data_IF_642906756608
#
_entry.id   IF_642906756608
#
_cell.length_a   1.000
_cell.length_b   1.000
_cell.length_c   1.000
_cell.angle_alpha   90.00
_cell.angle_beta   90.00
_cell.angle_gamma   90.00
#
_symmetry.space_group_name_H-M   'P 1'
#
loop_
_entity.id
_entity.type
_entity.pdbx_description
1 polymer ?
#
# COMPACT_ATOMS: atom_id res chain seq x y z
N UNK A 1 -10.30 -5.97 -20.30
CA UNK A 1 -9.37 -6.78 -19.68
C UNK A 1 -8.59 -7.56 -20.39
N UNK A 2 -8.53 -8.12 -21.59
CA UNK A 2 -7.75 -9.36 -22.42
C UNK A 2 -6.68 -8.63 -23.08
N UNK A 3 -6.78 -7.50 -23.59
CA UNK A 3 -5.44 -6.76 -24.64
C UNK A 3 -4.46 -6.46 -23.76
N UNK A 4 -4.06 -6.26 -22.46
CA UNK A 4 -3.39 -6.14 -21.71
C UNK A 4 -2.25 -7.32 -21.47
N UNK A 5 -3.04 -8.38 -21.43
CA UNK A 5 -2.22 -9.35 -20.76
C UNK A 5 -1.09 -10.14 -21.85
N UNK A 6 -1.89 -10.21 -23.18
CA UNK A 6 -1.41 -10.85 -24.29
C UNK A 6 0.34 -9.68 -24.57
N UNK A 7 0.11 -8.55 -24.85
CA UNK A 7 0.97 -7.07 -24.97
C UNK A 7 1.98 -7.60 -23.65
N UNK A 8 2.12 -7.35 -22.68
CA UNK A 8 3.08 -7.80 -21.73
C UNK A 8 3.66 -9.22 -22.00
N UNK A 9 3.00 -10.19 -22.16
CA UNK A 9 3.39 -11.53 -22.36
C UNK A 9 4.12 -11.61 -23.57
N UNK A 10 3.93 -11.26 -24.66
CA UNK A 10 4.87 -10.99 -25.55
C UNK A 10 5.97 -10.50 -25.54
N UNK A 11 6.01 -9.29 -24.72
CA UNK A 11 7.39 -8.35 -24.49
C UNK A 11 8.15 -9.30 -23.72
N UNK A 12 7.98 -10.07 -22.75
CA UNK A 12 8.42 -10.47 -21.58
C UNK A 12 9.01 -11.96 -22.13
N UNK A 13 8.14 -12.59 -23.04
CA UNK A 13 8.96 -14.17 -23.79
C UNK A 13 10.30 -13.39 -24.69
N UNK A 14 10.40 -12.57 -25.31
CA UNK A 14 11.28 -12.55 -26.61
C UNK A 14 11.86 -11.33 -26.15
N UNK A 15 13.84 -11.55 -26.16
CA UNK A 15 14.14 -11.06 -25.92
C UNK A 15 14.78 -9.40 -26.28
N UNK A 16 14.39 -9.68 -27.07
CA UNK A 16 14.18 -8.59 -28.35
C UNK A 16 13.47 -7.60 -28.37
N UNK A 17 12.45 -8.27 -27.93
CA UNK A 17 10.93 -6.66 -27.46
C UNK A 17 11.40 -6.75 -26.13
N UNK A 18 12.34 -7.14 -25.11
CA UNK A 18 12.36 -6.76 -23.44
C UNK A 18 13.40 -5.64 -23.66
N UNK A 19 14.08 -5.47 -24.52
CA UNK A 19 15.10 -4.41 -24.93
C UNK A 19 14.54 -3.25 -25.59
N UNK A 20 13.32 -3.61 -26.60
CA UNK A 20 13.20 -2.18 -27.30
C UNK A 20 11.89 -1.30 -26.21
N UNK A 21 11.46 -2.51 -25.66
CA UNK A 21 10.15 -2.16 -24.22
C UNK A 21 11.12 -1.51 -23.45
N UNK A 22 12.27 -1.75 -22.63
CA UNK A 22 13.27 -1.36 -21.64
C UNK A 22 13.42 0.28 -22.61
N UNK A 23 14.18 0.02 -22.95
CA UNK A 23 14.32 1.69 -24.03
C UNK A 23 13.15 2.87 -24.35
N UNK A 24 12.42 2.04 -25.51
CA UNK A 24 10.96 2.62 -25.38
C UNK A 24 10.50 3.53 -24.18
N UNK A 25 10.77 2.77 -23.02
CA UNK A 25 9.81 3.23 -21.66
C UNK A 25 10.71 4.04 -21.59
N UNK A 26 12.19 3.98 -21.12
CA UNK A 26 13.11 5.22 -20.86
C UNK A 26 13.03 6.43 -21.45
N UNK A 27 12.84 6.25 -22.92
CA UNK A 27 12.70 7.73 -23.99
C UNK A 27 11.32 8.01 -23.49
N UNK A 28 10.47 7.60 -23.36
CA UNK A 28 8.63 7.96 -22.94
C UNK A 28 8.87 8.74 -21.37
N UNK A 29 9.18 8.30 -20.52
CA UNK A 29 9.12 8.68 -19.35
C UNK A 29 10.55 9.99 -19.19
N UNK A 30 11.74 10.05 -19.99
CA UNK A 30 12.15 11.06 -20.57
C UNK A 30 11.76 12.88 -21.32
N UNK A 31 11.08 11.83 -22.18
CA UNK A 31 10.19 13.20 -23.32
C UNK A 31 8.87 13.37 -22.27
N UNK A 32 8.46 12.92 -20.97
CA UNK A 32 7.15 13.13 -20.24
C UNK A 32 7.65 13.84 -19.15
N UNK A 33 8.97 14.05 -18.90
CA UNK A 33 9.67 14.66 -17.65
C UNK A 33 9.36 13.68 -16.23
N UNK A 34 9.10 12.39 -16.42
CA UNK A 34 8.69 11.66 -15.31
C UNK A 34 10.17 11.21 -14.93
N UNK A 35 9.91 10.66 -13.60
CA UNK A 35 11.26 10.50 -12.35
C UNK A 35 11.40 9.31 -12.49
N UNK A 36 10.57 8.31 -13.24
CA UNK A 36 10.81 6.77 -12.88
C UNK A 36 9.69 6.16 -13.52
N UNK A 37 9.50 4.57 -13.05
CA UNK A 37 8.61 3.74 -13.35
C UNK A 37 8.02 2.94 -12.22
N UNK A 38 6.38 2.61 -12.15
CA UNK A 38 5.94 1.17 -11.58
C UNK A 38 6.07 0.45 -12.75
N UNK A 39 6.52 -0.70 -12.28
CA UNK A 39 6.49 -2.07 -13.30
C UNK A 39 5.22 -2.77 -11.91
N UNK A 40 3.58 -2.79 -12.79
CA UNK A 40 2.63 -3.33 -12.02
C UNK A 40 2.32 -4.72 -13.53
N UNK A 41 2.72 -5.77 -13.18
CA UNK A 41 1.91 -6.47 -13.96
C UNK A 41 1.46 -7.77 -13.07
N UNK A 42 -0.40 -7.80 -13.08
CA UNK A 42 -0.93 -8.39 -12.22
C UNK A 42 -0.22 -10.11 -12.30
N UNK A 43 0.02 -10.35 -11.35
CA UNK A 43 1.13 -12.06 -11.11
C UNK A 43 0.83 -13.01 -12.24
N UNK A 44 1.46 -13.09 -12.94
CA UNK A 44 1.44 -14.23 -14.03
C UNK A 44 2.57 -15.53 -13.17
N UNK A 45 1.75 -16.42 -12.27
CA UNK A 45 2.52 -17.30 -11.64
C UNK A 45 3.42 -18.26 -12.44
N UNK A 46 2.23 -18.69 -13.61
CA UNK A 46 2.47 -19.29 -14.89
C UNK A 46 3.85 -18.78 -15.77
N UNK A 47 3.76 -17.33 -15.86
CA UNK A 47 4.77 -16.75 -16.83
C UNK A 47 6.14 -16.06 -15.96
N UNK A 48 6.30 -16.71 -14.65
CA UNK A 48 7.43 -16.39 -13.51
C UNK A 48 8.75 -16.23 -13.93
N UNK A 49 8.88 -16.89 -14.92
CA UNK A 49 10.43 -16.81 -15.78
C UNK A 49 10.45 -15.69 -16.87
N UNK A 50 9.39 -15.41 -17.36
CA UNK A 50 9.16 -14.22 -18.14
C UNK A 50 9.06 -13.18 -17.60
N UNK A 51 8.27 -12.91 -16.30
CA UNK A 51 8.33 -12.07 -16.17
C UNK A 51 9.79 -11.30 -15.28
N UNK A 52 10.73 -12.48 -15.06
CA UNK A 52 11.66 -12.58 -14.06
C UNK A 52 13.03 -11.97 -15.69
N UNK A 53 12.83 -12.12 -16.15
CA UNK A 53 13.22 -11.85 -17.46
C UNK A 53 13.39 -10.56 -17.86
N UNK A 54 11.75 -9.71 -17.94
CA UNK A 54 11.80 -8.46 -17.91
C UNK A 54 12.45 -7.68 -17.14
N UNK A 55 11.96 -7.61 -15.70
CA UNK A 55 12.15 -6.98 -14.43
C UNK A 55 14.09 -6.97 -14.67
N UNK A 56 14.57 -7.85 -14.80
CA UNK A 56 16.10 -7.85 -14.87
C UNK A 56 16.65 -7.17 -16.22
N UNK A 57 15.50 -7.12 -17.80
CA UNK A 57 15.90 -6.30 -18.80
C UNK A 57 16.23 -4.78 -18.48
N UNK A 58 14.87 -4.38 -17.49
CA UNK A 58 14.21 -3.10 -17.28
C UNK A 58 15.65 -2.25 -16.33
N UNK A 59 15.62 -3.32 -15.36
CA UNK A 59 16.68 -2.79 -14.49
C UNK A 59 18.64 -2.53 -14.92
N UNK A 60 18.63 -3.76 -15.80
CA UNK A 60 19.93 -3.33 -16.61
C UNK A 60 19.74 -1.84 -17.53
N UNK A 61 18.58 -1.70 -18.58
CA UNK A 61 18.88 -0.44 -18.92
C UNK A 61 18.24 0.96 -18.02
N UNK A 62 17.75 1.18 -17.28
CA UNK A 62 17.86 1.94 -16.06
C UNK A 62 19.40 2.30 -15.24
N UNK A 63 20.18 1.18 -15.16
CA UNK A 63 21.47 1.61 -14.64
C UNK A 63 22.19 1.87 -15.40
N UNK A 64 22.18 1.96 -16.77
CA UNK A 64 22.86 2.05 -17.97
C UNK A 64 22.29 3.37 -18.51
N UNK A 65 21.02 4.07 -18.17
CA UNK A 65 20.56 4.86 -18.84
C UNK A 65 21.32 6.38 -18.13
N UNK A 66 21.96 6.42 -16.74
CA UNK A 66 22.47 7.18 -16.25
C UNK A 66 23.70 8.01 -16.80
N UNK A 67 24.40 7.08 -18.01
CA UNK A 67 25.43 7.72 -17.94
C UNK A 67 25.76 8.59 -19.41
N UNK A 68 24.49 9.26 -19.26
CA UNK A 68 24.27 10.52 -20.67
C UNK A 68 24.26 11.46 -20.26
N UNK A 69 23.34 12.08 -19.74
CA UNK A 69 22.68 13.50 -19.56
C UNK A 69 22.31 14.55 -18.19
N UNK A 70 23.15 14.18 -17.41
CA UNK A 70 23.14 15.37 -16.27
C UNK A 70 21.95 15.22 -15.62
N UNK A 71 21.44 14.46 -15.86
CA UNK A 71 20.16 14.60 -15.09
C UNK A 71 20.00 13.37 -14.14
N UNK A 72 18.86 13.27 -12.85
CA UNK A 72 19.08 12.32 -11.77
C UNK A 72 18.86 11.19 -12.81
N UNK A 73 18.97 9.88 -12.06
CA UNK A 73 18.82 8.51 -12.62
C UNK A 73 16.95 8.49 -12.59
N UNK A 74 16.69 8.00 -13.66
CA UNK A 74 15.61 6.68 -13.44
C UNK A 74 14.78 6.29 -11.98
N UNK A 75 14.00 6.53 -11.85
CA UNK A 75 14.04 5.02 -10.58
C UNK A 75 12.64 4.36 -11.31
N UNK A 76 13.39 3.31 -10.19
CA UNK A 76 13.18 1.75 -11.51
C UNK A 76 12.24 1.00 -9.64
N UNK A 77 11.17 1.18 -10.04
CA UNK A 77 9.82 0.54 -8.66
C UNK A 77 8.77 -0.31 -9.05
N UNK A 78 8.82 -1.41 -8.34
CA UNK A 78 7.38 -2.92 -8.81
C UNK A 78 6.21 -2.18 -7.93
N UNK A 79 5.17 -3.03 -8.48
CA UNK A 79 4.33 -2.84 -7.85
C UNK A 79 4.54 -4.45 -7.19
N UNK A 80 3.81 -4.86 -5.69
CA UNK A 80 4.16 -6.08 -4.94
C UNK A 80 3.01 -6.28 -4.82
N UNK A 81 2.71 -7.60 -4.72
CA UNK A 81 1.99 -8.69 -4.69
C UNK A 81 1.40 -8.84 -3.01
N UNK A 82 0.61 -9.03 -2.45
CA UNK A 82 0.06 -9.29 -1.43
C UNK A 82 -0.18 -10.83 -1.42
N UNK A 83 -0.58 -11.50 -2.32
CA UNK A 83 -0.77 -12.81 -2.47
C UNK A 83 0.33 -14.12 -2.44
N UNK A 84 1.13 -15.06 -1.27
CA UNK A 84 2.05 -16.02 -0.78
C UNK A 84 2.30 -16.76 -2.16
N UNK A 85 1.65 -17.22 -2.75
CA UNK A 85 1.92 -17.70 -4.07
C UNK A 85 2.52 -17.21 -5.03
N UNK A 86 1.81 -15.67 -5.14
CA UNK A 86 2.69 -14.99 -6.40
C UNK A 86 3.78 -14.58 -5.90
N UNK A 87 4.41 -14.45 -4.48
CA UNK A 87 5.53 -14.17 -4.08
C UNK A 87 6.39 -14.89 -4.21
N UNK A 88 6.00 -16.17 -3.97
CA UNK A 88 6.79 -17.38 -4.22
C UNK A 88 7.39 -17.90 -5.50
N UNK A 89 6.33 -17.72 -6.77
CA UNK A 89 6.64 -17.88 -7.94
C UNK A 89 8.05 -16.45 -8.14
N UNK A 90 7.32 -15.62 -7.90
CA UNK A 90 8.06 -14.86 -8.44
C UNK A 90 9.77 -14.43 -8.10
N UNK A 91 9.83 -15.14 -6.37
CA UNK A 91 11.30 -14.83 -6.12
C UNK A 91 11.87 -16.31 -7.24
N UNK A 92 10.94 -17.40 -6.78
CA UNK A 92 11.59 -18.88 -7.30
C UNK A 92 12.50 -18.48 -8.90
N UNK A 93 12.04 -17.56 -9.80
CA UNK A 93 12.21 -17.31 -10.86
C UNK A 93 13.24 -16.29 -11.18
N UNK A 94 13.50 -15.44 -9.69
CA UNK A 94 14.16 -14.48 -10.05
C UNK A 94 15.76 -15.08 -9.51
N UNK A 95 15.44 -15.90 -8.36
CA UNK A 95 16.66 -16.75 -7.62
C UNK A 95 16.99 -17.98 -8.46
N UNK A 96 16.60 -18.23 -9.37
CA UNK A 96 17.13 -19.37 -10.40
C UNK A 96 17.92 -18.85 -11.50
N UNK A 97 17.55 -17.33 -11.22
CA UNK A 97 18.79 -16.99 -12.26
C UNK A 97 19.96 -15.95 -11.91
N UNK A 98 20.35 -16.69 -10.87
CA UNK A 98 21.16 -15.98 -9.91
C UNK A 98 20.73 -14.44 -9.30
N UNK A 99 19.76 -14.05 -9.58
CA UNK A 99 19.60 -12.33 -9.53
C UNK A 99 19.01 -11.86 -8.24
N UNK A 100 18.36 -12.84 -7.29
CA UNK A 100 17.37 -11.86 -6.09
C UNK A 100 18.70 -11.06 -5.24
N UNK A 101 19.51 -11.01 -5.09
CA UNK A 101 20.36 -10.09 -4.64
C UNK A 101 20.45 -9.10 -5.63
N UNK A 102 20.45 -9.20 -7.04
CA UNK A 102 20.41 -8.16 -8.31
C UNK A 102 19.25 -7.70 -8.11
N UNK A 103 17.60 -7.82 -8.32
CA UNK A 103 16.53 -7.60 -7.37
C UNK A 103 16.27 -6.77 -6.62
N UNK A 104 16.39 -7.23 -5.17
CA UNK A 104 16.71 -6.33 -3.93
C UNK A 104 17.89 -5.30 -4.38
N UNK A 105 18.39 -5.35 -4.30
CA UNK A 105 19.52 -4.13 -4.62
C UNK A 105 18.91 -2.82 -5.77
N UNK A 106 18.40 -2.97 -6.55
CA UNK A 106 18.00 -2.35 -8.00
C UNK A 106 16.96 -2.27 -7.96
N UNK A 107 15.98 -2.51 -7.21
CA UNK A 107 14.73 -2.19 -7.37
C UNK A 107 15.16 -1.12 -6.16
N UNK A 108 14.45 0.31 -6.71
CA UNK A 108 14.36 1.37 -5.64
C UNK A 108 13.12 1.15 -4.67
N UNK A 109 11.94 1.61 -5.12
CA UNK A 109 11.08 0.96 -3.70
C UNK A 109 10.05 -0.01 -4.67
N UNK A 110 9.30 -0.59 -3.87
CA UNK A 110 8.29 -1.45 -3.58
C UNK A 110 6.93 -1.05 -3.15
N UNK A 111 6.25 -0.91 -4.48
CA UNK A 111 4.60 -0.55 -3.80
C UNK A 111 3.85 -2.01 -3.43
N UNK A 112 3.76 -2.31 -2.37
CA UNK A 112 2.89 -3.08 -2.15
C UNK A 112 1.30 -3.04 -2.00
N UNK A 113 0.79 -3.36 -2.78
CA UNK A 113 -0.66 -3.39 -3.19
C UNK A 113 -1.59 -4.30 -1.67
N UNK A 114 -1.16 -3.97 -0.34
CA UNK A 114 -1.88 -4.13 0.82
C UNK A 114 -3.50 -4.05 1.20
N UNK A 115 -3.79 -4.32 0.26
CA UNK A 115 -5.69 -4.17 -0.19
C UNK A 115 -5.94 -5.38 -0.88
N UNK A 116 -7.65 -5.10 -1.18
CA UNK A 116 -8.08 -6.69 -2.11
C UNK A 116 -8.10 -7.84 -1.70
N UNK A 117 -7.60 -8.26 -0.47
CA UNK A 117 -7.55 -9.37 0.32
C UNK A 117 -8.90 -10.30 0.02
N UNK A 118 -9.78 -9.53 0.54
CA UNK A 118 -11.31 -10.39 0.24
C UNK A 118 -12.21 -9.36 -1.00
N UNK A 119 -13.34 -10.10 -1.39
CA UNK A 119 -14.18 -9.00 -2.58
C UNK A 119 -15.24 -9.90 -2.09
N UNK A 120 -16.20 -9.07 -3.21
CA UNK A 120 -17.44 -9.28 -2.89
C UNK A 120 -18.26 -10.58 -3.62
N UNK A 121 -17.67 -11.37 -4.18
CA UNK A 121 -17.93 -12.74 -4.28
C UNK A 121 -17.72 -13.74 -3.45
N UNK A 122 -17.25 -13.32 -2.37
CA UNK A 122 -17.04 -14.32 -1.10
C UNK A 122 -18.68 -14.42 -0.34
N UNK A 123 -17.95 -15.38 -0.14
CA UNK A 123 -19.76 -15.95 0.75
C UNK A 123 -19.98 -15.50 2.17
N UNK A 124 -18.97 -14.91 2.22
CA UNK A 124 -18.69 -13.88 3.98
C UNK A 124 -17.68 -12.59 3.79
N UNK A 125 -18.48 -11.87 4.44
CA UNK A 125 -17.91 -10.60 5.02
C UNK A 125 -16.64 -10.38 5.73
N UNK A 126 -15.88 -10.03 5.03
CA UNK A 126 -14.49 -10.03 5.76
C UNK A 126 -14.05 -7.91 5.48
N UNK A 127 -12.69 -7.82 6.07
CA UNK A 127 -11.73 -7.05 5.81
C UNK A 127 -11.20 -6.65 5.07
N UNK A 128 -11.30 -5.98 3.74
CA UNK A 128 -10.74 -6.23 2.50
C UNK A 128 -9.18 -5.73 2.67
N UNK A 129 -8.95 -4.95 3.70
CA UNK A 129 -7.45 -4.72 4.23
C UNK A 129 -6.74 -4.76 5.62
N UNK A 130 -7.77 -5.69 6.47
CA UNK A 130 -7.01 -5.65 7.61
C UNK A 130 -5.44 -6.34 7.59
N UNK A 131 -4.83 -4.94 8.89
CA UNK A 131 -3.46 -5.68 9.31
C UNK A 131 -2.79 -6.61 9.97
N UNK A 132 -4.28 -7.10 10.90
CA UNK A 132 -3.80 -8.62 11.19
C UNK A 132 -5.14 -9.69 11.35
N UNK A 133 -4.60 -11.09 11.12
CA UNK A 133 -5.82 -11.82 11.07
C UNK A 133 -5.62 -12.48 13.40
N UNK A 134 -6.80 -12.90 13.25
CA UNK A 134 -6.99 -13.52 14.86
C UNK A 134 -6.83 -15.24 14.16
N UNK A 135 -6.33 -15.57 12.94
CA UNK A 135 -6.19 -17.18 12.58
C UNK A 135 -4.57 -17.36 12.60
N UNK A 136 -4.30 -18.31 13.30
CA UNK A 136 -2.59 -18.29 13.41
C UNK A 136 -1.95 -18.36 12.00
N UNK A 137 -2.39 -18.81 11.06
CA UNK A 137 -1.84 -18.98 10.13
C UNK A 137 -2.06 -18.25 8.74
N UNK A 138 -3.29 -17.23 9.00
CA UNK A 138 -3.98 -16.51 8.06
C UNK A 138 -2.75 -15.90 7.51
N UNK A 139 -2.56 -15.93 5.96
CA UNK A 139 -1.75 -14.80 5.16
C UNK A 139 -2.39 -13.55 4.41
N UNK A 140 -3.99 -13.70 4.38
CA UNK A 140 -4.67 -12.80 3.83
C UNK A 140 -4.34 -11.17 4.63
N UNK A 141 -3.43 -10.55 5.16
CA UNK A 141 -3.59 -9.38 5.62
C UNK A 141 -2.53 -8.50 5.78
N UNK A 142 -2.04 -7.26 5.79
CA UNK A 142 -0.73 -6.77 5.06
C UNK A 142 -0.04 -7.02 6.11
N UNK A 143 0.25 -7.38 7.23
CA UNK A 143 0.95 -7.80 8.18
C UNK A 143 2.46 -8.50 7.58
N UNK A 144 1.20 -9.69 7.36
CA UNK A 144 1.97 -11.02 6.79
C UNK A 144 2.73 -10.63 5.44
N UNK A 145 1.81 -9.84 4.57
CA UNK A 145 2.21 -9.97 3.54
C UNK A 145 3.51 -8.87 3.22
N UNK A 146 3.25 -7.90 3.98
CA UNK A 146 4.54 -7.20 4.30
C UNK A 146 5.86 -7.36 4.71
N UNK A 147 5.89 -8.62 5.73
CA UNK A 147 6.69 -9.04 6.24
C UNK A 147 7.44 -10.36 5.51
N UNK A 148 6.24 -10.79 4.80
CA UNK A 148 6.96 -12.18 3.65
C UNK A 148 7.63 -11.49 2.32
N UNK A 149 7.60 -10.84 2.00
CA UNK A 149 8.45 -9.87 1.13
C UNK A 149 9.66 -9.49 1.84
N UNK A 150 9.77 -9.31 3.27
CA UNK A 150 10.92 -9.01 3.97
C UNK A 150 11.66 -10.09 3.84
N UNK A 151 11.06 -11.41 4.23
CA UNK A 151 11.81 -13.08 4.74
C UNK A 151 12.12 -13.41 3.26
N UNK A 152 11.65 -12.67 2.28
CA UNK A 152 12.22 -13.51 0.63
C UNK A 152 13.73 -11.98 0.21
N UNK A 153 13.95 -10.95 1.63
CA UNK A 153 15.19 -10.06 1.33
C UNK A 153 14.54 -8.71 0.87
N UNK A 154 13.41 -8.28 0.42
CA UNK A 154 12.95 -7.03 0.31
C UNK A 154 14.02 -5.97 1.45
N UNK A 155 14.55 -4.90 1.29
CA UNK A 155 15.21 -4.32 2.42
C UNK A 155 13.51 -3.62 3.30
N UNK A 156 12.88 -3.16 4.21
CA UNK A 156 11.84 -2.68 4.62
C UNK A 156 12.02 -1.22 4.69
N UNK A 157 12.90 -1.09 4.48
CA UNK A 157 13.02 0.72 3.85
C UNK A 157 12.81 0.76 2.11
N UNK A 158 12.76 -0.08 1.35
CA UNK A 158 12.00 0.13 0.47
C UNK A 158 10.87 -0.34 -0.06
N UNK A 159 10.09 -0.81 1.27
CA UNK A 159 8.83 -1.30 1.43
C UNK A 159 8.04 -0.11 1.22
N UNK A 160 6.87 0.36 0.10
CA UNK A 160 5.90 1.34 0.65
C UNK A 160 4.67 0.59 0.50
N UNK A 161 3.83 0.91 2.09
CA UNK A 161 2.27 -0.21 2.04
C UNK A 161 1.21 0.88 1.40
N UNK A 162 0.70 -0.11 0.64
CA UNK A 162 -0.66 0.65 0.44
C UNK A 162 -2.02 0.50 1.09
N UNK A 163 -2.65 1.54 1.20
CA UNK A 163 -3.53 2.14 1.67
C UNK A 163 -4.67 2.18 0.63
N UNK A 164 -6.41 1.27 0.98
CA UNK A 164 -7.42 1.71 0.41
C UNK A 164 -8.11 3.01 0.56
N UNK A 165 -8.37 3.80 -0.31
CA UNK A 165 -9.70 4.57 -0.60
C UNK A 165 -10.82 3.73 -0.88
N UNK A 166 -10.76 2.92 -1.22
CA UNK A 166 -11.87 1.83 -1.95
C UNK A 166 -12.56 1.04 -0.67
N UNK A 167 -13.88 0.70 -0.42
CA UNK A 167 -14.87 -0.19 0.19
C UNK A 167 -15.00 -1.85 -0.63
N UNK A 168 -14.69 -2.46 0.01
CA UNK A 168 -15.75 -3.97 -0.43
C UNK A 168 -16.73 -4.25 0.21
N UNK A 169 -18.02 -4.10 -0.42
CA UNK A 169 -19.59 -4.35 -0.64
C UNK A 169 -20.28 -6.12 -0.61
N UNK A 170 -20.49 -6.65 0.25
CA UNK A 170 -21.71 -7.50 0.19
C UNK A 170 -23.00 -6.83 0.34
N UNK A 171 -23.61 -8.25 0.19
CA UNK A 171 -24.91 -8.16 0.33
C UNK A 171 -25.30 -9.65 1.26
N UNK A 172 -25.81 -9.38 2.86
CA UNK A 172 -25.38 -9.93 3.38
C UNK A 172 -27.19 -11.05 3.36
N UNK A 173 -26.58 -12.52 3.28
CA UNK A 173 -27.95 -13.08 3.66
C UNK A 173 -28.96 -13.28 4.33
N UNK A 174 -29.10 -12.04 6.21
CA UNK A 174 -29.51 -12.09 6.74
C UNK A 174 -28.91 -10.77 7.64
N UNK A 175 -30.08 -9.74 7.41
CA UNK A 175 -29.66 -8.46 7.68
C UNK A 175 -29.22 -8.32 9.75
N UNK A 176 -29.99 -9.52 10.17
CA UNK A 176 -29.66 -9.33 11.51
C UNK A 176 -28.23 -10.09 12.22
N UNK A 177 -27.45 -10.67 11.14
CA UNK A 177 -26.36 -11.41 10.88
C UNK A 177 -25.07 -10.47 10.54
N UNK A 178 -24.20 -9.60 11.07
CA UNK A 178 -23.53 -8.03 10.26
C UNK A 178 -22.44 -8.24 10.74
N UNK A 179 -21.87 -9.16 11.52
CA UNK A 179 -20.35 -9.27 12.35
C UNK A 179 -19.46 -9.43 10.86
N UNK A 180 -17.86 -9.20 11.00
CA UNK A 180 -17.16 -10.01 10.52
C UNK A 180 -17.22 -11.43 9.99
N UNK A 181 -17.25 -12.34 9.05
CA UNK A 181 -17.99 -13.58 8.60
C UNK A 181 -19.32 -13.94 8.51
N UNK A 182 -20.14 -13.13 8.91
CA UNK A 182 -21.34 -13.03 8.19
C UNK A 182 -21.50 -13.35 6.94
N UNK A 183 -22.60 -14.90 6.64
CA UNK A 183 -22.77 -14.93 5.20
C UNK A 183 -23.39 -14.11 4.10
N UNK A 184 -23.35 -13.73 3.07
CA UNK A 184 -23.28 -12.97 2.13
C UNK A 184 -23.68 -13.71 1.32
N UNK A 185 -25.09 -13.12 0.72
CA UNK A 185 -25.85 -13.40 -1.30
C UNK A 185 -25.02 -13.09 -2.04
N UNK A 186 -23.89 -12.54 -2.31
CA UNK A 186 -23.10 -12.02 -3.23
C UNK A 186 -22.44 -10.39 -3.05
N UNK A 187 -22.28 -9.80 -4.47
CA UNK A 187 -21.54 -8.43 -4.18
C UNK A 187 -22.44 -7.49 -3.65
N UNK A 188 -22.29 -6.25 -2.79
CA UNK A 188 -23.02 -5.02 -2.47
C UNK A 188 -23.93 -4.50 -4.09
N UNK A 189 -25.20 -3.85 -4.29
CA UNK A 189 -25.25 -3.40 -5.37
C UNK A 189 -24.74 -2.53 -5.83
N UNK A 190 -24.55 -2.02 -6.94
CA UNK A 190 -23.82 -1.05 -7.73
C UNK A 190 -24.33 0.65 -7.35
N UNK A 191 -24.04 1.34 -6.87
CA UNK A 191 -24.06 2.41 -6.19
C UNK A 191 -23.60 3.62 -7.52
N UNK A 192 -25.00 4.16 -8.64
CA UNK A 192 -25.05 4.74 -9.38
C UNK A 192 -24.11 5.48 -9.82
N UNK A 193 -23.13 5.36 -11.09
CA UNK A 193 -22.19 6.11 -11.44
C UNK A 193 -21.10 5.18 -11.44
N UNK A 194 -20.74 4.72 -12.44
CA UNK A 194 -19.22 4.21 -12.08
C UNK A 194 -18.76 2.55 -12.19
N UNK A 195 -19.47 2.19 -11.57
CA UNK A 195 -19.17 0.24 -11.09
C UNK A 195 -20.36 -0.41 -10.99
N UNK A 196 -20.31 -0.75 -12.83
CA UNK A 196 -21.97 -1.46 -12.92
C UNK A 196 -21.59 -2.98 -12.46
N UNK A 197 -20.47 -3.47 -11.66
CA UNK A 197 -20.52 -4.82 -10.89
C UNK A 197 -20.75 -4.90 -9.90
N UNK A 198 -20.83 -3.76 -9.30
CA UNK A 198 -21.33 -3.89 -8.05
C UNK A 198 -20.01 -4.22 -6.64
N UNK A 199 -20.38 -4.46 -5.72
CA UNK A 199 -19.10 -4.96 -4.64
C UNK A 199 -17.76 -3.95 -4.44
N UNK A 200 -17.58 -3.34 -5.10
CA UNK A 200 -16.54 -2.20 -4.55
C UNK A 200 -17.18 -0.33 -4.75
N UNK A 201 -16.82 0.31 -3.81
CA UNK A 201 -17.50 1.89 -4.18
C UNK A 201 -15.92 2.46 -3.14
N UNK A 202 -15.99 3.80 -3.52
CA UNK A 202 -14.92 4.74 -3.13
C UNK A 202 -15.39 5.36 -1.79
N UNK A 203 -14.75 5.61 -1.00
CA UNK A 203 -14.68 6.46 0.62
C UNK A 203 -15.36 7.65 1.14
N UNK A 204 -15.56 8.05 -0.30
CA UNK A 204 -16.59 9.52 -0.17
C UNK A 204 -17.82 8.69 -0.08
N UNK A 205 -18.38 7.82 -1.33
CA UNK A 205 -19.64 7.60 -1.25
C UNK A 205 -19.96 6.76 0.68
N UNK A 206 -18.91 5.78 1.37
CA UNK A 206 -19.21 5.54 2.34
C UNK A 206 -19.71 7.08 3.19
N UNK A 207 -19.23 8.30 3.18
CA UNK A 207 -19.50 8.95 3.93
C UNK A 207 -21.21 9.70 3.91
N UNK A 208 -21.31 9.10 2.84
CA UNK A 208 -22.96 9.58 2.19
C UNK A 208 -23.72 8.70 3.47
N UNK A 209 -23.18 7.02 3.14
CA UNK A 209 -24.19 6.35 4.28
C UNK A 209 -24.21 6.72 5.59
N UNK A 210 -23.01 7.50 5.86
CA UNK A 210 -22.60 7.18 7.22
C UNK A 210 -23.41 8.48 7.90
N UNK A 211 -23.58 9.95 7.01
CA UNK A 211 -24.45 10.97 7.23
C UNK A 211 -26.30 10.45 6.70
N UNK A 212 -26.62 9.65 6.45
CA UNK A 212 -27.90 8.99 6.39
C UNK A 212 -28.05 8.00 8.01
N UNK A 213 -27.20 8.11 8.63
CA UNK A 213 -26.85 7.15 10.40
C UNK A 213 -26.66 5.87 9.95
N UNK A 214 -26.00 5.29 8.60
CA UNK A 214 -25.64 3.67 8.70
C UNK A 214 -24.81 3.90 9.63
N UNK A 215 -24.43 2.54 10.31
CA UNK A 215 -23.96 2.04 11.73
C UNK A 215 -22.61 1.82 11.07
N UNK A 216 -21.22 2.70 11.42
CA UNK A 216 -20.16 2.17 11.28
C UNK A 216 -19.46 1.24 12.83
N UNK A 217 -18.73 0.34 12.33
CA UNK A 217 -18.13 -0.44 13.73
C UNK A 217 -16.20 -0.80 13.38
N UNK A 218 -15.45 -0.08 14.00
CA UNK A 218 -14.40 -0.44 13.83
C UNK A 218 -13.69 -1.43 14.47
N UNK A 219 -13.15 -2.21 14.27
CA UNK A 219 -12.27 -3.27 14.40
C UNK A 219 -10.84 -3.46 14.93
N UNK A 220 -10.82 -2.62 15.73
CA UNK A 220 -9.02 -2.31 16.81
C UNK A 220 -8.42 -3.95 16.72
N UNK A 221 -8.69 -4.97 16.75
CA UNK A 221 -8.17 -6.28 16.91
C UNK A 221 -7.54 -6.31 15.66
N UNK A 222 -8.06 -6.40 14.44
CA UNK A 222 -7.89 -6.61 12.96
C UNK A 222 -7.07 -5.32 12.23
N UNK A 223 -7.65 -4.28 12.83
CA UNK A 223 -7.60 -2.85 12.03
C UNK A 223 -7.91 -2.71 10.80
N UNK A 224 -9.69 -2.32 11.17
CA UNK A 224 -10.23 -1.97 10.10
C UNK A 224 -11.62 -1.47 10.14
N UNK A 225 -12.75 -1.01 9.34
CA UNK A 225 -13.96 -0.51 9.81
C UNK A 225 -15.06 -1.38 8.70
N UNK A 226 -16.10 -1.58 9.19
CA UNK A 226 -17.02 -2.22 8.67
C UNK A 226 -18.35 -0.73 8.87
N UNK A 227 -19.60 -0.90 7.75
CA UNK A 227 -20.48 -0.29 8.23
C UNK A 227 -21.75 -1.12 7.24
N UNK A 228 -22.67 -1.17 7.58
CA UNK A 228 -24.34 -2.17 7.71
C UNK A 228 -25.27 -0.74 7.78
N UNK A 229 -26.07 -1.17 6.32
CA UNK A 229 -27.08 -0.17 5.86
C UNK A 229 -28.28 -1.71 5.28
N UNK A 230 -29.24 -2.06 6.20
CA UNK A 230 -30.35 -2.61 5.96
C UNK A 230 -29.89 -3.95 5.78
N UNK A 231 -29.06 -4.83 4.99
CA UNK A 231 -28.52 -5.88 3.95
C UNK A 231 -27.14 -5.51 3.33
N UNK A 232 -27.13 -4.30 2.73
CA UNK A 232 -25.63 -3.87 2.54
C UNK A 232 -24.50 -3.75 4.07
N UNK A 233 -23.15 -4.40 3.21
CA UNK A 233 -22.15 -4.24 4.42
C UNK A 233 -21.06 -3.95 3.57
N UNK A 234 -20.38 -3.16 4.25
CA UNK A 234 -18.98 -2.76 3.56
C UNK A 234 -18.07 -2.75 4.52
N UNK A 235 -16.70 -3.44 4.21
CA UNK A 235 -15.57 -2.92 4.83
C UNK A 235 -14.45 -2.56 4.23
N UNK A 236 -14.12 -1.33 4.55
CA UNK A 236 -13.03 -0.37 4.51
C UNK A 236 -11.86 0.26 5.57
N UNK A 237 -11.23 1.33 5.18
CA UNK A 237 -10.10 1.97 5.51
C UNK A 237 -11.19 3.24 6.11
N UNK A 238 -11.09 3.73 7.52
CA UNK A 238 -11.43 4.99 8.05
C UNK A 238 -10.14 5.77 8.56
N UNK A 239 -10.31 7.05 8.68
CA UNK A 239 -9.05 7.78 9.51
C UNK A 239 -8.68 7.04 11.15
N UNK A 240 -9.65 6.50 11.89
CA UNK A 240 -8.63 5.50 13.01
C UNK A 240 -7.88 4.91 12.63
N UNK A 241 -8.56 3.90 11.19
CA UNK A 241 -7.41 2.72 11.29
C UNK A 241 -6.28 2.93 10.17
N UNK A 242 -6.30 4.03 9.60
CA UNK A 242 -5.19 4.58 8.75
C UNK A 242 -4.33 5.17 9.71
N UNK A 243 -4.81 5.58 10.77
CA UNK A 243 -3.81 6.28 11.71
C UNK A 243 -3.31 4.98 12.44
N UNK A 244 -3.38 4.05 12.54
CA UNK A 244 -2.94 2.88 13.22
C UNK A 244 -2.22 1.98 12.45
N UNK A 245 -2.64 2.05 11.14
CA UNK A 245 -1.75 1.54 10.18
C UNK A 245 0.06 2.26 9.89
N UNK A 246 -0.47 3.64 9.78
CA UNK A 246 0.33 4.07 9.52
C UNK A 246 1.58 4.27 10.63
N UNK A 247 1.25 4.31 12.11
CA UNK A 247 1.81 4.12 13.42
C UNK A 247 2.85 2.76 12.99
N UNK A 248 2.23 1.45 13.11
CA UNK A 248 2.60 0.03 12.53
C UNK A 248 3.27 0.25 11.38
N UNK A 249 3.44 1.26 10.65
CA UNK A 249 4.57 0.62 9.34
C UNK A 249 5.45 1.46 9.59
N UNK A 250 5.55 2.41 10.47
CA UNK A 250 6.89 3.45 11.03
C UNK A 250 7.16 2.70 11.88
N UNK A 251 6.87 2.17 13.19
CA UNK A 251 7.57 1.01 14.29
C UNK A 251 8.04 -0.03 13.28
N UNK A 252 7.95 -0.81 12.41
CA UNK A 252 8.22 -2.06 11.53
C UNK A 252 9.38 -1.63 10.90
N UNK A 253 9.43 0.09 10.60
CA UNK A 253 10.85 0.81 9.77
C UNK A 253 10.47 0.38 8.03
N UNK A 254 9.40 0.77 7.90
CA UNK A 254 9.06 0.26 6.03
C UNK A 254 9.30 1.77 5.67
N UNK A 255 9.21 1.59 4.51
CA UNK A 255 9.53 2.91 3.31
C UNK A 255 8.49 4.41 3.45
N UNK A 256 7.12 3.63 3.77
CA UNK A 256 5.72 4.91 3.88
C UNK A 256 4.78 4.10 3.39
N UNK A 257 4.01 5.16 3.19
CA UNK A 257 2.61 4.37 2.30
C UNK A 257 2.19 5.42 1.05
N UNK A 258 1.17 4.46 0.50
CA UNK A 258 0.87 5.08 -0.84
C UNK A 258 -0.86 4.91 -0.45
N UNK A 259 -1.56 6.05 -0.96
CA UNK A 259 -3.08 5.72 -1.10
C UNK A 259 -3.42 5.39 -2.69
N UNK A 260 -4.27 4.14 -2.24
CA UNK A 260 -5.05 3.86 -3.88
C UNK A 260 -6.63 3.96 -3.63
N UNK A 261 -7.05 4.54 -4.23
CA UNK A 261 -6.38 5.74 -5.20
C UNK A 261 -7.13 7.22 -4.59
N UNK A 262 -6.37 8.24 -5.26
CA UNK A 262 -6.77 9.49 -4.70
C UNK A 262 -8.63 10.27 -5.13
N UNK A 263 -9.17 9.48 -6.11
CA UNK A 263 -10.14 9.25 -6.86
C UNK A 263 -11.07 8.79 -5.80
N UNK A 264 -10.97 8.00 -4.67
CA UNK A 264 -11.72 7.37 -3.86
C UNK A 264 -11.77 7.65 -2.78
N UNK A 265 -10.98 8.59 -2.36
CA UNK A 265 -10.77 9.57 -0.69
C UNK A 265 -11.97 11.09 -1.31
N UNK A 266 -12.27 11.46 -0.45
CA UNK A 266 -12.81 12.71 -0.51
C UNK A 266 -12.51 13.90 -0.80
N UNK A 267 -12.14 14.15 -1.84
CA UNK A 267 -10.85 14.99 -2.63
C UNK A 267 -12.04 15.86 -2.64
N UNK A 268 -12.68 16.71 -2.52
CA UNK A 268 -13.75 17.77 -2.92
C UNK A 268 -13.94 17.97 -1.51
N UNK A 269 -14.00 17.56 -0.17
CA UNK A 269 -14.41 17.92 0.82
C UNK A 269 -15.60 17.90 1.16
N UNK A 270 -16.70 17.20 0.39
CA UNK A 270 -18.06 17.63 0.26
C UNK A 270 -18.93 16.48 0.31
N UNK A 271 -18.44 15.55 1.24
CA UNK A 271 -19.06 14.00 1.46
C UNK A 271 -18.77 13.57 3.18
N UNK A 272 -17.32 13.75 3.39
CA UNK A 272 -17.13 13.52 4.66
C UNK A 272 -16.74 14.57 5.92
N UNK A 273 -17.78 16.16 5.39
CA UNK A 273 -17.51 17.14 6.16
C UNK A 273 -16.33 17.88 6.87
N UNK A 274 -14.92 16.43 6.33
CA UNK A 274 -13.54 17.16 7.49
C UNK A 274 -12.39 17.66 6.33
N UNK A 275 -12.82 17.91 5.41
CA UNK A 275 -12.43 18.55 4.28
C UNK A 275 -11.55 17.97 3.51
N UNK A 276 -10.56 18.32 2.78
CA UNK A 276 -10.05 17.67 1.38
C UNK A 276 -9.16 16.82 1.74
N UNK A 277 -9.54 15.17 1.05
CA UNK A 277 -8.46 14.38 1.32
C UNK A 277 -8.54 13.57 2.69
N UNK A 278 -9.52 13.44 3.23
CA UNK A 278 -9.12 12.65 4.73
C UNK A 278 -8.74 12.16 4.98
N UNK A 279 -8.17 10.64 4.09
CA UNK A 279 -7.65 9.86 4.10
C UNK A 279 -5.97 9.65 3.98
N UNK A 280 -6.12 10.78 3.14
CA UNK A 280 -4.30 11.52 2.29
C UNK A 280 -3.71 12.18 3.66
N UNK A 281 -4.65 13.39 4.15
CA UNK A 281 -4.53 14.02 5.03
C UNK A 281 -4.02 13.65 6.50
N UNK A 282 -4.72 12.42 7.14
CA UNK A 282 -4.61 11.47 8.05
C UNK A 282 -2.97 10.66 7.66
N UNK A 283 -3.08 10.11 6.49
CA UNK A 283 -1.70 9.40 6.15
C UNK A 283 -0.14 10.43 6.49
N UNK A 284 -0.35 11.41 6.12
CA UNK A 284 0.41 12.65 6.04
C UNK A 284 0.87 13.37 7.87
N UNK A 285 -0.81 13.21 8.30
CA UNK A 285 -0.27 13.63 9.73
C UNK A 285 0.85 12.40 10.48
N UNK A 286 -0.19 11.62 10.54
CA UNK A 286 0.63 10.08 11.45
C UNK A 286 2.40 9.98 10.99
N UNK A 287 2.47 9.95 9.69
CA UNK A 287 3.94 9.87 8.86
C UNK A 287 4.67 10.87 9.94
N UNK A 288 3.86 12.54 9.56
CA UNK A 288 5.02 13.69 9.91
C UNK A 288 5.12 13.74 11.80
N UNK A 289 4.18 13.34 12.12
CA UNK A 289 4.11 12.89 13.98
C UNK A 289 5.23 11.93 14.73
N UNK A 290 6.10 12.76 15.06
CA UNK A 290 6.99 12.50 16.06
C UNK A 290 6.73 11.69 17.70
N UNK A 291 6.35 10.56 17.04
CA UNK A 291 5.81 9.50 18.52
C UNK A 291 6.46 9.94 20.05
N UNK A 292 6.44 11.46 20.32
CA UNK A 292 7.16 11.65 21.76
C UNK A 292 6.17 11.35 22.78
N UNK A 293 4.83 10.52 22.34
CA UNK A 293 4.40 10.13 23.53
C UNK A 293 3.95 8.74 23.83
N UNK A 294 4.63 8.10 24.17
CA UNK A 294 4.53 6.98 25.14
C UNK A 294 2.88 6.72 25.87
N UNK A 295 2.10 6.48 25.13
CA UNK A 295 0.39 6.49 25.76
C UNK A 295 1.06 5.04 26.35
N UNK A 296 1.18 5.12 27.94
CA UNK A 296 0.96 3.57 28.69
C UNK A 296 -0.25 2.78 28.44
N UNK A 297 0.34 2.21 27.30
CA UNK A 297 -0.63 0.79 27.46
C UNK A 297 -0.42 0.07 28.75
N UNK A 298 -2.05 0.13 29.76
CA UNK A 298 -1.41 -1.08 30.99
C UNK A 298 -1.56 -1.92 30.63
N UNK A 299 -0.53 -2.92 30.70
CA UNK A 299 -0.54 -4.48 30.63
C UNK A 299 -1.13 -4.60 31.59
N UNK A 300 -2.66 -5.31 31.73
CA UNK A 300 -3.03 -6.18 32.54
C UNK A 300 -2.52 -7.24 32.61
N UNK A 301 -1.35 -7.48 33.53
CA UNK A 301 -1.00 -8.88 33.79
C UNK A 301 -1.03 -9.46 34.53
N UNK A 302 -2.17 -10.46 34.45
CA UNK A 302 -2.70 -11.57 35.42
C UNK A 302 -1.60 -11.99 36.21
N UNK A 303 -1.34 -11.77 37.26
CA UNK A 303 -0.53 -12.20 38.22
C UNK A 303 -0.87 -13.32 38.88
N UNK A 304 -0.57 -14.23 38.67
CA UNK A 304 -1.06 -15.44 40.16
C UNK A 304 -0.27 -14.55 41.38
N UNK A 305 -0.78 -14.69 42.26
CA UNK A 305 -0.06 -14.66 43.70
C UNK A 305 0.92 -15.58 43.85
N UNK A 306 2.34 -15.45 45.01
CA UNK A 306 2.14 -15.52 45.76
C UNK A 306 2.91 -14.66 46.77
N UNK A 307 2.47 -14.57 47.82
CA UNK A 307 2.80 -14.23 49.07
C UNK A 307 4.36 -13.29 49.87
N UNK A 308 4.17 -12.28 49.97
CA UNK A 308 4.88 -11.42 50.92
C UNK A 308 6.97 -11.52 51.08
N UNK A 309 7.46 -10.14 50.83
CA UNK A 309 8.00 -9.87 52.22
C UNK A 309 8.78 -8.55 51.76
N UNK A 310 8.86 -7.54 52.10
CA UNK A 310 9.83 -6.22 52.42
C UNK A 310 10.79 -5.16 51.16
N UNK A 311 10.15 -3.85 51.41
CA UNK A 311 10.57 -3.13 51.58
C UNK A 311 12.36 -2.67 51.59
N UNK A 312 12.89 -2.25 50.88
CA UNK A 312 13.17 -1.05 51.18
C UNK A 312 13.55 0.14 50.32
N UNK A 313 13.83 1.53 50.21
CA UNK A 313 13.92 2.73 49.50
C UNK A 313 15.45 3.18 50.00
N UNK A 314 16.04 3.98 48.90
CA UNK A 314 16.87 4.60 49.10
C UNK A 314 17.57 5.12 48.36
N UNK A 315 17.48 6.40 48.07
CA UNK A 315 17.87 7.65 47.08
C UNK A 315 19.28 7.73 46.98
N UNK A 316 20.23 7.95 46.13
CA UNK A 316 21.70 8.54 46.27
C UNK A 316 21.79 9.43 44.73
N UNK A 317 21.58 10.21 44.29
CA UNK A 317 22.25 11.29 43.03
C UNK A 317 23.61 10.63 43.56
N UNK A 318 24.59 10.66 42.96
CA UNK A 318 26.01 11.34 42.22
C UNK A 318 26.49 11.86 40.95
N UNK A 319 26.79 12.58 40.56
CA UNK A 319 27.83 13.16 39.40
C UNK A 319 29.05 12.96 39.60
N UNK A 320 29.97 12.69 38.88
CA UNK A 320 31.36 12.06 38.80
C UNK A 320 31.59 13.05 37.35
N UNK A 321 32.13 14.14 37.21
CA UNK A 321 33.32 14.20 36.04
C UNK A 321 34.40 14.03 35.98
N UNK A 322 35.30 12.98 35.22
CA UNK A 322 36.89 13.10 34.58
C UNK A 322 37.32 12.11 33.59
N UNK A 323 37.22 12.96 32.31
CA UNK A 323 38.22 12.87 31.82
C UNK A 323 38.88 11.48 30.88
N UNK A 324 38.69 11.16 29.87
CA UNK A 324 39.76 10.94 28.47
C UNK A 324 39.89 9.70 28.34
N UNK A 325 39.90 8.78 27.83
CA UNK A 325 40.35 8.51 26.54
C UNK A 325 39.87 7.49 25.30
N UNK A 326 39.84 7.74 24.32
CA UNK A 326 39.76 7.26 22.57
C UNK A 326 38.68 6.41 22.81
N UNK A 327 37.61 6.69 22.51
CA UNK A 327 36.66 6.10 21.40
C UNK A 327 35.98 7.49 19.99
N UNK A 328 35.88 6.15 18.89
CA UNK A 328 35.68 6.94 17.99
C UNK A 328 33.84 7.29 18.00
N UNK A 329 34.10 8.91 17.74
CA UNK A 329 32.94 9.69 17.10
C UNK A 329 31.77 8.52 16.55
N UNK A 330 30.56 7.55 16.87
CA UNK A 330 29.63 7.66 16.16
C UNK A 330 29.11 8.75 15.95
N UNK A 331 28.98 9.09 14.58
CA UNK A 331 27.86 10.10 13.63
C UNK A 331 26.95 9.43 13.90
N UNK A 332 26.24 9.41 14.80
CA UNK A 332 24.66 9.33 14.97
C UNK A 332 23.95 10.61 14.46
N UNK A 333 24.38 11.20 13.60
CA UNK A 333 23.07 12.14 13.19
C UNK A 333 22.36 11.13 12.56
N UNK A 334 21.26 11.41 13.36
CA UNK A 334 19.78 11.54 12.59
C UNK A 334 19.24 11.61 11.37
N UNK A 335 19.22 10.55 10.94
CA UNK A 335 17.97 10.45 9.55
C UNK A 335 16.78 10.77 10.08
N UNK A 336 16.43 12.30 10.08
CA UNK A 336 15.26 12.32 9.86
C UNK A 336 14.62 11.50 8.27
N UNK A 337 14.18 10.27 8.30
CA UNK A 337 13.33 9.44 7.62
C UNK A 337 12.18 10.01 6.99
N UNK A 338 12.95 10.77 5.76
CA UNK A 338 11.39 11.32 5.35
C UNK A 338 10.56 9.71 4.16
N UNK A 339 9.44 9.41 5.56
CA UNK A 339 8.78 8.31 4.46
C UNK A 339 8.30 8.99 3.51
N UNK A 340 8.04 7.59 2.27
CA UNK A 340 7.33 7.65 1.35
C UNK A 340 5.50 8.03 1.41
N UNK A 341 5.30 9.50 0.95
CA UNK A 341 3.99 9.41 0.75
C UNK A 341 3.63 9.44 -0.63
N UNK A 342 2.86 8.01 -1.21
CA UNK A 342 2.67 8.13 -2.58
C UNK A 342 1.29 8.46 -2.99
N UNK A 343 1.09 8.85 -4.03
CA UNK A 343 -0.36 9.09 -4.18
C UNK A 343 -0.91 8.10 -5.51
N UNK A 344 -1.63 7.95 -5.68
CA UNK A 344 -1.63 6.77 -7.02
C UNK A 344 -3.40 7.47 -7.58
N UNK A 345 -3.05 8.33 -8.73
CA UNK A 345 -3.81 8.83 -9.80
C UNK A 345 -4.13 8.05 -10.44
N UNK A 346 -5.68 7.84 -10.40
CA UNK A 346 -6.17 7.10 -11.21
C UNK A 346 -6.61 8.24 -12.39
N UNK A 347 -5.94 7.20 -14.50
CA UNK A 347 -6.72 8.28 -15.06
C UNK A 347 -8.37 7.66 -15.38
N UNK A 348 -8.49 6.68 -14.58
CA UNK A 348 -10.42 6.31 -14.71
C UNK A 348 -11.42 7.49 -13.80
N UNK A 349 -10.72 7.88 -12.94
CA UNK A 349 -10.87 9.02 -12.19
C UNK A 349 -11.76 10.10 -13.32
N UNK A 350 -11.18 10.70 -14.62
CA UNK A 350 -12.12 11.46 -15.29
C UNK A 350 -12.89 11.12 -15.29
N UNK A 351 -13.25 9.77 -15.90
CA UNK A 351 -14.74 9.04 -16.47
C UNK A 351 -15.41 8.62 -14.28
N UNK A 352 -15.32 8.44 -13.90
CA UNK A 352 -15.88 8.34 -12.18
C UNK A 352 -16.67 9.72 -11.98
N UNK A 353 -16.08 10.89 -12.49
CA UNK A 353 -16.52 11.88 -12.00
C UNK A 353 -17.89 12.78 -12.86
N UNK A 354 -17.98 12.32 -14.06
CA UNK A 354 -19.14 12.21 -14.95
C UNK A 354 -19.10 13.74 -15.40
N UNK A 355 -20.32 14.55 -15.16
CA UNK A 355 -20.50 16.09 -15.59
C UNK A 355 -19.99 16.89 -14.59
N UNK A 356 -19.41 16.08 -13.27
CA UNK A 356 -19.36 17.34 -12.34
C UNK A 356 -17.78 17.50 -12.35
N UNK A 357 -16.94 17.48 -13.79
CA UNK A 357 -15.33 18.01 -13.56
C UNK A 357 -14.45 16.83 -13.42
N UNK A 358 -13.10 16.85 -13.57
CA UNK A 358 -11.87 15.72 -13.62
C UNK A 358 -11.34 16.33 -12.78
N UNK A 359 -10.42 15.26 -11.94
CA UNK A 359 -9.94 15.40 -10.88
C UNK A 359 -8.37 15.68 -12.01
N UNK A 360 -7.48 16.86 -12.15
CA UNK A 360 -6.32 17.10 -12.68
C UNK A 360 -5.30 16.81 -11.10
N UNK A 361 -3.88 16.75 -11.83
CA UNK A 361 -2.86 16.55 -10.58
C UNK A 361 -2.12 18.04 -10.19
N UNK A 362 -2.94 18.99 -10.69
CA UNK A 362 -2.43 20.12 -10.26
C UNK A 362 -3.80 20.16 -8.99
N UNK A 363 -4.77 19.78 -8.83
CA UNK A 363 -5.64 20.07 -7.92
C UNK A 363 -5.24 19.13 -6.34
N UNK A 364 -4.20 18.56 -6.38
CA UNK A 364 -3.64 17.97 -5.61
C UNK A 364 -2.83 18.97 -4.39
N UNK A 365 -3.15 19.40 -3.40
CA UNK A 365 -2.91 19.89 -2.18
C UNK A 365 -1.28 20.00 -2.49
N UNK A 366 -0.61 21.21 -2.51
CA UNK A 366 0.69 20.97 -2.02
C UNK A 366 1.51 20.37 -0.82
N UNK A 367 2.47 19.84 -0.80
CA UNK A 367 3.22 18.69 0.58
C UNK A 367 1.84 17.85 0.42
N UNK A 368 1.28 17.72 -0.21
CA UNK A 368 0.13 16.45 0.41
C UNK A 368 0.48 14.88 0.15
N UNK A 369 1.57 14.81 -0.72
CA UNK A 369 2.05 13.82 -1.66
C UNK A 369 3.94 14.21 -1.52
N UNK A 370 4.61 13.41 -1.50
CA UNK A 370 5.88 13.33 -1.99
C UNK A 370 5.89 12.56 -3.37
N UNK A 371 5.43 11.68 -4.06
CA UNK A 371 5.78 11.07 -4.88
C UNK A 371 3.73 11.07 -5.80
N UNK A 372 3.95 11.20 -6.85
CA UNK A 372 2.49 11.15 -7.47
C UNK A 372 2.79 9.65 -8.79
N UNK A 373 2.26 8.50 -8.60
CA UNK A 373 2.06 7.43 -9.69
C UNK A 373 0.63 7.80 -10.70
N UNK A 374 0.81 7.71 -11.32
CA UNK A 374 -0.27 7.02 -12.42
C UNK A 374 -0.77 6.19 -12.82
N UNK A 375 -1.79 6.28 -12.85
CA UNK A 375 -2.38 4.54 -13.08
C UNK A 375 -1.78 3.95 -14.18
N UNK A 376 -1.87 4.22 -15.77
CA UNK A 376 -0.78 3.45 -16.49
C UNK A 376 -0.19 4.41 -17.85
N UNK A 377 0.26 3.96 -18.19
CA UNK A 377 0.84 4.28 -19.60
C UNK A 377 0.62 3.27 -20.46
N UNK A 378 0.43 3.49 -21.24
CA UNK A 378 -0.10 2.45 -22.68
C UNK A 378 1.08 1.54 -23.23
N UNK A 379 0.64 0.65 -23.91
CA UNK A 379 1.78 0.17 -24.61
C UNK A 379 0.97 -0.44 -26.02
N UNK A 380 1.70 -0.08 -27.15
CA UNK A 380 1.52 -0.58 -28.53
C UNK A 380 1.36 -1.66 -28.81
N UNK A 381 0.85 -2.59 -30.06
CA UNK A 381 0.86 -3.87 -30.21
C UNK A 381 2.36 -4.33 -31.00
N UNK A 382 3.20 -3.64 -30.98
CA UNK A 382 4.75 -3.45 -31.18
C UNK A 382 5.34 -3.58 -29.77
N UNK A 383 4.68 -3.23 -28.75
CA UNK A 383 5.45 -3.41 -27.43
C UNK A 383 6.16 -2.12 -26.75
N UNK A 384 6.12 -1.02 -27.58
CA UNK A 384 6.75 0.14 -27.31
C UNK A 384 5.43 1.30 -26.58
N UNK A 385 6.30 1.68 -25.04
CA UNK A 385 5.83 2.16 -24.56
C UNK A 385 4.50 3.59 -24.84
N UNK A 386 3.85 4.09 -24.85
CA UNK A 386 2.88 5.19 -25.49
C UNK A 386 1.95 6.16 -24.37
#
# INVERSE_FOLDING_TARGET
>A
MNECFCTLQKVAQYSVKRREFAQSTIDFLRQNNFDGMVLQWDYPVELSLEHSALVRALIKAFANENQSNNKNRLIFTVAGSVKKQSIDASYAAIDASYAANSFNKNTDLLFLLAYDFHNGLEQTTDLPSKLYSSQKDAVDNVAFAANYWVSKGMPKDKIVIGLSGFATGWTLADASQANIGARASGPSPPLAEGNSEGGKTAYWKICDYLNANAKETVDKEHVGAYLTEGNRWYGYDNPETIKIKVKWLKEQGFAGAFLSSLDADDFRGTSCGVGVYPLLTTIKKALETDDQQGTEYSTVTTTLLPTTSQIDLTVASQINTSDNEGKHVQDGTDRKHNHVRACYFDGSAQNILGSSGSLAVSDIPAGLCTHILYSSASIDEEGKSM
#
